data_IF_859780621174
#
_entry.id   IF_859780621174
#
_cell.length_a   1.000
_cell.length_b   1.000
_cell.length_c   1.000
_cell.angle_alpha   90.00
_cell.angle_beta   90.00
_cell.angle_gamma   90.00
#
_symmetry.space_group_name_H-M   'P 1'
#
loop_
_entity.id
_entity.type
_entity.pdbx_description
1 polymer ?
#
# COMPACT_ATOMS: atom_id res chain seq x y z
N UNK A 1 34.55 0.64 -15.09
CA UNK A 1 33.91 0.68 -15.89
C UNK A 1 32.38 1.14 -15.79
N UNK A 2 32.33 2.12 -15.71
CA UNK A 2 30.34 2.04 -16.42
C UNK A 2 30.02 1.13 -17.78
N UNK A 3 29.18 0.25 -17.15
CA UNK A 3 28.48 -0.73 -17.94
C UNK A 3 27.76 -0.61 -19.17
N UNK A 4 27.83 -0.90 -20.11
CA UNK A 4 26.92 -0.65 -21.92
C UNK A 4 25.38 -0.29 -21.17
N UNK A 5 24.69 0.31 -21.65
CA UNK A 5 23.33 0.47 -20.65
C UNK A 5 22.73 -0.47 -22.12
N UNK A 6 21.88 -0.88 -21.35
CA UNK A 6 20.74 -1.96 -21.81
C UNK A 6 20.26 -1.68 -22.85
N UNK A 7 20.86 -2.96 -24.07
CA UNK A 7 19.77 -2.39 -25.41
C UNK A 7 18.09 -2.06 -24.84
N UNK A 8 17.29 -1.70 -25.51
CA UNK A 8 16.30 -1.26 -25.70
C UNK A 8 14.71 -2.70 -25.70
N UNK A 9 15.48 -3.81 -26.00
CA UNK A 9 14.82 -5.03 -25.81
C UNK A 9 15.05 -5.98 -24.22
N UNK A 10 16.21 -5.40 -24.28
CA UNK A 10 17.01 -5.89 -22.64
C UNK A 10 16.22 -5.30 -21.30
N UNK A 11 16.43 -3.78 -21.39
CA UNK A 11 15.03 -2.69 -20.80
C UNK A 11 13.79 -3.02 -20.75
N UNK A 12 13.37 -3.33 -21.45
CA UNK A 12 11.65 -4.39 -21.73
C UNK A 12 11.84 -5.36 -20.61
N UNK A 13 12.79 -6.27 -21.00
CA UNK A 13 12.60 -7.58 -19.97
C UNK A 13 12.80 -7.49 -18.51
N UNK A 14 13.81 -6.59 -18.41
CA UNK A 14 14.18 -6.36 -17.10
C UNK A 14 12.71 -5.57 -16.00
N UNK A 15 11.90 -4.56 -16.89
CA UNK A 15 10.56 -3.65 -16.59
C UNK A 15 9.52 -4.72 -16.51
N UNK A 16 9.59 -5.87 -17.44
CA UNK A 16 8.57 -6.69 -17.36
C UNK A 16 8.77 -7.70 -16.37
N UNK A 17 9.85 -8.24 -15.93
CA UNK A 17 10.57 -8.99 -14.60
C UNK A 17 10.34 -8.08 -12.97
N UNK A 18 10.64 -7.17 -13.30
CA UNK A 18 9.98 -6.51 -11.95
C UNK A 18 8.84 -6.23 -11.91
N UNK A 19 8.06 -6.00 -13.06
CA UNK A 19 6.55 -5.64 -12.64
C UNK A 19 6.11 -7.28 -12.30
N UNK A 20 6.33 -8.34 -12.84
CA UNK A 20 6.32 -9.73 -12.82
C UNK A 20 6.50 -9.84 -11.23
N UNK A 21 7.57 -9.61 -10.60
CA UNK A 21 8.26 -10.17 -8.88
C UNK A 21 7.11 -8.69 -7.95
N UNK A 22 6.66 -7.60 -8.67
CA UNK A 22 6.40 -6.77 -7.50
C UNK A 22 4.72 -6.71 -7.32
N UNK A 23 4.58 -6.93 -8.57
CA UNK A 23 2.36 -7.07 -8.79
C UNK A 23 2.06 -7.63 -7.44
N UNK A 24 2.59 -9.20 -7.12
CA UNK A 24 2.46 -9.91 -6.17
C UNK A 24 2.60 -9.42 -4.69
N UNK A 25 3.56 -8.49 -4.22
CA UNK A 25 4.19 -8.17 -4.03
C UNK A 25 3.43 -6.96 -2.77
N UNK A 26 2.75 -6.08 -4.23
CA UNK A 26 2.26 -4.93 -3.97
C UNK A 26 0.36 -5.37 -3.82
N UNK A 27 -0.03 -6.18 -4.64
CA UNK A 27 -1.02 -6.85 -3.82
C UNK A 27 -1.11 -7.39 -2.77
N UNK A 28 -0.33 -8.36 -1.86
CA UNK A 28 0.03 -8.90 -0.69
C UNK A 28 0.11 -7.96 0.49
N UNK A 29 1.03 -7.09 0.47
CA UNK A 29 0.90 -5.53 1.00
C UNK A 29 -0.55 -4.50 1.23
N UNK A 30 -1.34 -4.83 0.07
CA UNK A 30 -2.64 -3.90 -0.54
C UNK A 30 -3.87 -4.42 0.91
N UNK A 31 -3.60 -6.43 0.83
CA UNK A 31 -4.12 -6.98 1.83
C UNK A 31 -4.30 -7.07 2.72
N UNK A 32 -2.97 -7.00 3.44
CA UNK A 32 -2.44 -6.23 4.66
C UNK A 32 -2.54 -5.23 5.38
N UNK A 33 -3.02 -3.83 4.47
CA UNK A 33 -3.18 -2.58 5.06
C UNK A 33 -4.54 -2.95 5.04
N UNK A 34 -5.12 -2.99 3.92
CA UNK A 34 -6.88 -3.23 4.46
C UNK A 34 -6.71 -4.19 5.78
N UNK A 35 -6.38 -4.98 6.22
CA UNK A 35 -6.64 -5.90 7.53
C UNK A 35 -6.57 -5.12 8.68
N UNK A 36 -5.58 -4.27 8.68
CA UNK A 36 -5.06 -3.33 9.99
C UNK A 36 -6.30 -2.17 9.70
N UNK A 37 -6.04 -1.60 8.66
CA UNK A 37 -7.03 -0.42 8.49
C UNK A 37 -8.34 -0.89 9.13
N UNK A 38 -9.37 -2.39 8.92
CA UNK A 38 -10.38 -2.82 9.46
C UNK A 38 -10.37 -2.88 11.02
N UNK A 39 -9.13 -3.24 11.63
CA UNK A 39 -8.93 -3.93 12.91
C UNK A 39 -8.31 -2.54 13.59
N UNK A 40 -7.74 -1.42 13.29
CA UNK A 40 -7.64 -0.19 13.86
C UNK A 40 -9.29 0.42 14.05
N UNK A 41 -10.62 0.36 13.02
CA UNK A 41 -11.39 0.76 13.08
C UNK A 41 -12.27 -0.02 13.80
N UNK A 42 -12.01 -0.93 13.99
CA UNK A 42 -13.33 -1.69 15.09
C UNK A 42 -12.92 -1.49 16.50
N UNK A 43 -11.26 -1.20 16.72
CA UNK A 43 -10.78 -0.40 17.96
C UNK A 43 -11.30 0.76 18.47
N UNK A 44 -11.12 1.85 17.69
CA UNK A 44 -11.98 2.97 17.48
C UNK A 44 -12.97 3.34 18.13
N UNK A 45 -14.28 2.62 17.28
CA UNK A 45 -15.45 2.38 17.04
C UNK A 45 -16.24 1.33 18.25
N UNK A 46 -15.37 0.93 18.62
CA UNK A 46 -15.85 0.03 19.94
C UNK A 46 -15.51 0.82 21.50
N UNK A 47 -14.70 1.36 21.23
CA UNK A 47 -14.48 2.29 22.49
C UNK A 47 -13.38 2.01 23.70
N UNK A 48 -13.23 0.90 23.38
CA UNK A 48 -11.98 -0.11 24.05
C UNK A 48 -10.87 0.69 24.27
N UNK A 49 -10.82 1.83 23.17
CA UNK A 49 -9.42 2.58 23.68
C UNK A 49 -9.42 3.61 24.36
N UNK A 50 -9.22 4.14 25.31
CA UNK A 50 -9.64 5.92 26.33
C UNK A 50 -8.92 6.77 24.74
N UNK A 51 -10.16 7.51 24.78
CA UNK A 51 -9.67 8.75 23.98
C UNK A 51 -8.06 9.59 24.46
N UNK A 52 -7.57 9.79 23.94
CA UNK A 52 -6.36 10.80 24.32
C UNK A 52 -5.15 10.02 24.81
N UNK A 53 -5.65 8.58 25.18
CA UNK A 53 -4.08 7.54 25.07
C UNK A 53 -3.12 7.44 23.94
N UNK A 54 -1.67 7.27 24.69
CA UNK A 54 -1.54 6.55 23.25
C UNK A 54 -1.31 5.67 22.24
N UNK A 55 -2.03 4.78 22.95
CA UNK A 55 -2.80 3.65 22.11
C UNK A 55 -3.41 4.04 21.21
N UNK A 56 -4.58 4.93 21.54
CA UNK A 56 -5.65 5.36 21.00
C UNK A 56 -5.40 6.00 19.37
N UNK A 57 -3.82 7.29 19.95
CA UNK A 57 -3.28 7.74 18.84
C UNK A 57 -2.73 7.37 17.86
N UNK A 58 -1.86 5.85 18.18
CA UNK A 58 -1.33 5.21 17.70
C UNK A 58 -2.31 4.18 16.53
N UNK A 59 -3.48 3.98 17.11
CA UNK A 59 -4.37 3.21 16.17
C UNK A 59 -5.26 4.32 15.11
N UNK A 60 -5.51 5.37 15.82
CA UNK A 60 -5.83 6.52 14.71
C UNK A 60 -4.40 6.64 13.59
N UNK A 61 -3.87 6.93 13.92
CA UNK A 61 -2.75 7.49 12.48
C UNK A 61 -2.79 5.86 11.80
N UNK A 62 -2.88 4.27 12.30
CA UNK A 62 -3.15 3.54 11.59
C UNK A 62 -4.18 3.63 10.91
N UNK A 63 -5.36 3.68 11.21
CA UNK A 63 -6.36 4.31 10.48
C UNK A 63 -6.51 4.75 9.46
N UNK A 64 -5.88 6.18 9.69
CA UNK A 64 -5.83 7.37 8.58
C UNK A 64 -5.02 7.01 7.43
N UNK A 65 -3.47 6.23 7.86
CA UNK A 65 -2.39 5.49 6.68
C UNK A 65 -3.17 4.55 5.85
N UNK A 66 -4.23 3.86 6.08
CA UNK A 66 -4.77 2.73 5.44
C UNK A 66 -5.69 3.45 4.42
N UNK A 67 -6.68 4.15 5.61
CA UNK A 67 -7.27 4.91 4.81
C UNK A 67 -6.91 5.81 3.27
N UNK A 68 -5.23 6.57 3.61
CA UNK A 68 -4.97 7.26 2.82
C UNK A 68 -4.28 6.24 1.42
N UNK A 69 -3.94 4.95 2.20
CA UNK A 69 -3.34 3.74 0.59
C UNK A 69 -4.62 3.67 0.13
N UNK A 70 -5.80 3.34 0.58
CA UNK A 70 -6.91 3.25 -0.25
C UNK A 70 -7.55 3.64 -1.22
N UNK A 71 -7.08 5.09 -0.49
CA UNK A 71 -7.27 6.26 -1.37
C UNK A 71 -6.84 6.38 -3.04
N UNK A 72 -5.39 6.10 -2.69
CA UNK A 72 -4.61 6.29 -3.54
C UNK A 72 -4.42 4.91 -4.42
N UNK A 73 -5.18 3.80 -4.30
CA UNK A 73 -5.22 2.98 -5.13
C UNK A 73 -6.35 2.74 -6.13
N UNK A 74 -7.41 3.60 -5.25
CA UNK A 74 -8.84 3.79 -6.19
C UNK A 74 -8.93 4.90 -7.03
N UNK A 75 -7.83 5.81 -6.70
CA UNK A 75 -6.78 6.85 -7.67
C UNK A 75 -5.89 6.23 -8.78
N UNK A 76 -5.39 5.24 -8.34
CA UNK A 76 -4.41 4.90 -9.36
C UNK A 76 -4.98 3.58 -10.72
N UNK A 77 -6.55 2.78 -10.06
CA UNK A 77 -6.98 2.33 -10.63
C UNK A 77 -8.23 2.97 -11.75
N UNK A 78 -8.06 3.81 -11.53
CA UNK A 78 -9.00 5.40 -12.64
C UNK A 78 -8.14 5.78 -13.46
N UNK A 79 -7.02 5.72 -13.43
CA UNK A 79 -5.94 6.19 -14.16
C UNK A 79 -5.44 5.11 -15.51
N UNK A 80 -5.68 4.00 -15.32
CA UNK A 80 -4.86 2.73 -16.07
C UNK A 80 -5.98 2.17 -17.10
N UNK A 81 -7.55 2.67 -16.84
CA UNK A 81 -8.45 2.48 -17.59
C UNK A 81 -9.17 3.57 -18.59
N UNK A 82 -8.00 4.53 -18.92
CA UNK A 82 -8.42 5.64 -20.17
C UNK A 82 -7.21 5.50 -21.27
#
# INVERSE_FOLDING_TARGET
>A
MPGDPPRPCEAEAIIEEEAEAEGPLATSLTARINRMRRIAGDLLNNGELPEGSHVHRDVKQIWEAGNYARQYQRRGVRRVTQ
#
